data_IF_792754228135
#
_entry.id   IF_792754228135
#
_cell.length_a   1.000
_cell.length_b   1.000
_cell.length_c   1.000
_cell.angle_alpha   90.00
_cell.angle_beta   90.00
_cell.angle_gamma   90.00
#
_symmetry.space_group_name_H-M   'P 1'
#
loop_
_entity.id
_entity.type
_entity.pdbx_description
1 polymer ?
#
# COMPACT_ATOMS: atom_id res chain seq x y z
N UNK A 1 3.87 2.97 29.13
CA UNK A 1 3.02 1.68 28.75
C UNK A 1 2.97 0.85 27.64
N UNK A 2 4.43 1.09 26.88
CA UNK A 2 5.18 0.16 25.77
C UNK A 2 5.00 -1.27 25.88
N UNK A 3 6.05 -1.33 27.60
CA UNK A 3 6.36 -2.61 28.20
C UNK A 3 5.47 -3.63 28.17
N UNK A 4 4.20 -3.73 28.48
CA UNK A 4 3.28 -4.99 28.70
C UNK A 4 2.86 -5.66 27.24
N UNK A 5 2.36 -5.41 26.53
CA UNK A 5 2.35 -6.00 25.24
C UNK A 5 3.42 -6.85 24.49
N UNK A 6 4.38 -6.61 24.89
CA UNK A 6 5.49 -7.08 24.24
C UNK A 6 5.49 -8.55 24.85
N UNK A 7 5.38 -8.89 26.01
CA UNK A 7 5.24 -9.25 27.22
C UNK A 7 4.29 -10.61 26.70
N UNK A 8 3.08 -10.11 26.71
CA UNK A 8 1.66 -11.49 26.16
C UNK A 8 1.53 -12.00 25.09
N UNK A 9 2.42 -10.47 23.69
CA UNK A 9 2.88 -11.64 22.57
C UNK A 9 3.80 -12.58 22.23
N UNK A 10 4.77 -12.60 23.48
CA UNK A 10 6.13 -13.10 23.50
C UNK A 10 5.51 -14.97 24.46
N UNK A 11 4.39 -14.59 24.87
CA UNK A 11 3.38 -15.71 25.74
C UNK A 11 3.25 -16.26 24.71
N UNK A 12 1.97 -15.53 23.99
CA UNK A 12 1.42 -16.06 23.08
C UNK A 12 2.13 -17.05 21.86
N UNK A 13 3.20 -16.39 21.43
CA UNK A 13 4.44 -17.29 20.44
C UNK A 13 4.70 -18.36 21.66
N UNK A 14 4.96 -18.46 22.50
CA UNK A 14 6.11 -19.63 23.01
C UNK A 14 5.24 -20.47 23.74
N UNK A 15 3.60 -19.77 23.80
CA UNK A 15 2.48 -20.79 24.24
C UNK A 15 2.52 -21.43 22.57
N UNK A 16 2.31 -21.03 21.90
CA UNK A 16 1.98 -21.74 20.57
C UNK A 16 2.91 -22.73 19.71
N UNK A 17 3.89 -22.21 20.30
CA UNK A 17 5.31 -22.91 19.67
C UNK A 17 5.19 -24.42 21.02
N UNK A 18 4.93 -24.21 21.87
CA UNK A 18 4.61 -25.98 22.64
C UNK A 18 3.61 -26.57 22.16
N UNK A 19 2.30 -25.85 21.80
CA UNK A 19 1.06 -26.59 21.50
C UNK A 19 1.55 -27.17 20.10
N UNK A 20 2.23 -27.06 18.82
CA UNK A 20 2.83 -27.33 18.07
C UNK A 20 3.58 -28.19 18.70
N UNK A 21 4.47 -28.77 19.15
CA UNK A 21 5.13 -29.46 19.55
C UNK A 21 4.15 -30.96 20.09
N UNK A 22 3.52 -31.02 20.35
CA UNK A 22 2.51 -31.97 21.10
C UNK A 22 1.94 -32.74 19.92
N UNK A 23 1.85 -33.83 19.03
CA UNK A 23 1.29 -34.85 18.56
C UNK A 23 1.03 -34.48 17.55
N UNK A 24 1.73 -33.87 16.01
CA UNK A 24 1.66 -34.44 15.00
C UNK A 24 2.70 -34.96 14.24
N UNK A 25 1.86 -36.11 13.44
CA UNK A 25 3.15 -36.60 12.70
C UNK A 25 3.10 -35.53 11.15
N UNK A 26 4.49 -34.56 11.79
CA UNK A 26 5.06 -33.38 10.51
C UNK A 26 5.29 -34.05 9.21
N UNK A 27 4.51 -33.96 8.92
CA UNK A 27 4.53 -34.65 6.97
C UNK A 27 5.50 -33.36 6.14
N UNK A 28 5.91 -32.72 6.88
CA UNK A 28 6.83 -31.36 6.17
C UNK A 28 7.02 -30.37 6.27
N UNK A 29 8.31 -29.21 7.35
CA UNK A 29 8.85 -28.56 8.24
C UNK A 29 9.45 -27.86 7.07
N UNK A 30 9.01 -26.49 6.12
CA UNK A 30 10.51 -25.80 5.84
C UNK A 30 10.30 -24.34 6.28
N UNK A 31 11.40 -24.64 6.80
CA UNK A 31 12.35 -22.79 7.74
C UNK A 31 12.46 -22.44 6.41
N UNK A 32 12.78 -21.06 6.06
CA UNK A 32 12.81 -19.87 4.92
C UNK A 32 13.80 -18.79 5.82
N UNK A 33 14.84 -18.38 5.33
CA UNK A 33 15.41 -17.10 6.00
C UNK A 33 15.67 -16.71 5.08
N UNK A 34 15.33 -15.10 4.80
CA UNK A 34 15.04 -14.61 3.65
C UNK A 34 15.39 -13.07 4.22
N UNK A 35 16.06 -11.86 3.42
CA UNK A 35 15.95 -10.53 3.66
C UNK A 35 16.24 -9.61 2.38
N UNK A 36 15.56 -8.62 2.56
CA UNK A 36 16.09 -7.51 1.56
C UNK A 36 16.26 -6.16 2.46
N UNK A 37 17.64 -6.24 2.05
CA UNK A 37 18.12 -4.73 2.05
C UNK A 37 18.50 -3.50 1.03
N UNK A 38 18.53 -2.16 1.07
CA UNK A 38 18.09 -1.44 -0.06
C UNK A 38 19.22 -0.06 0.32
N UNK A 39 19.48 0.84 -0.35
CA UNK A 39 20.18 1.49 -0.37
C UNK A 39 19.10 2.62 -1.16
N UNK A 40 19.27 3.22 -0.91
CA UNK A 40 18.64 4.51 -1.66
C UNK A 40 19.25 6.05 -1.80
N UNK A 41 19.39 6.44 -3.18
CA UNK A 41 20.13 7.77 -2.87
C UNK A 41 19.02 8.49 -3.72
N UNK A 42 19.24 9.81 -3.07
CA UNK A 42 18.04 10.86 -3.53
C UNK A 42 18.77 12.33 -3.92
N UNK A 43 19.16 12.92 -4.64
CA UNK A 43 19.33 14.29 -5.38
C UNK A 43 18.10 14.95 -5.63
N UNK A 44 18.15 16.06 -5.62
CA UNK A 44 17.26 17.40 -5.87
C UNK A 44 17.43 18.82 -6.08
N UNK A 45 17.24 19.05 -7.04
CA UNK A 45 17.31 20.40 -7.55
C UNK A 45 16.57 21.55 -6.82
N UNK A 46 15.79 21.34 -5.96
CA UNK A 46 14.76 22.18 -5.43
C UNK A 46 14.69 21.76 -3.46
N UNK A 47 15.88 21.84 -2.97
CA UNK A 47 15.86 21.96 -1.72
C UNK A 47 15.40 23.12 -1.12
N UNK A 48 14.40 23.48 -0.02
CA UNK A 48 14.36 24.27 1.10
C UNK A 48 15.69 24.48 1.73
N UNK A 49 15.75 26.18 1.65
CA UNK A 49 16.86 26.84 2.15
C UNK A 49 18.05 26.50 3.26
N UNK A 50 16.77 25.11 4.38
CA UNK A 50 17.56 24.34 5.20
C UNK A 50 18.10 23.39 4.84
N UNK A 51 17.69 22.28 3.78
CA UNK A 51 17.89 21.41 3.29
C UNK A 51 19.17 21.14 2.20
N UNK A 52 19.31 19.74 2.78
CA UNK A 52 20.65 19.80 1.43
C UNK A 52 19.70 19.20 0.08
N UNK A 53 20.66 19.22 -0.78
CA UNK A 53 20.00 18.60 -2.07
C UNK A 53 20.39 16.72 -2.14
N UNK A 54 20.68 16.72 -1.45
CA UNK A 54 21.29 15.14 -1.17
C UNK A 54 20.63 14.52 -0.12
N UNK A 55 20.00 13.20 -0.54
CA UNK A 55 19.71 12.45 1.11
C UNK A 55 19.91 10.70 0.70
N UNK A 56 20.28 10.26 2.00
CA UNK A 56 20.54 8.99 2.00
C UNK A 56 19.88 8.02 2.85
N UNK A 57 19.06 6.99 2.44
CA UNK A 57 18.26 6.11 2.88
C UNK A 57 19.21 4.37 3.03
N UNK A 58 19.16 4.18 4.24
CA UNK A 58 19.58 2.56 4.24
C UNK A 58 18.54 1.71 4.89
N UNK A 59 18.19 0.69 4.28
CA UNK A 59 17.53 0.13 5.43
C UNK A 59 17.41 -1.63 4.79
N UNK A 60 16.82 -2.39 5.36
CA UNK A 60 17.06 -3.90 6.25
C UNK A 60 15.73 -4.20 6.41
N UNK A 61 15.10 -5.37 5.94
CA UNK A 61 14.19 -6.63 6.40
C UNK A 61 14.81 -8.09 6.36
N UNK A 62 14.87 -8.32 7.25
CA UNK A 62 14.64 -10.40 7.61
C UNK A 62 13.71 -10.29 8.24
N UNK A 63 13.75 -11.51 7.52
CA UNK A 63 11.93 -12.19 7.36
C UNK A 63 12.45 -13.61 7.19
N UNK A 64 12.07 -14.16 8.68
CA UNK A 64 11.72 -15.83 8.61
C UNK A 64 10.42 -16.26 8.47
N UNK A 65 10.33 -17.24 7.48
CA UNK A 65 9.06 -17.95 6.72
C UNK A 65 9.23 -19.36 7.65
N UNK A 66 8.16 -19.88 8.56
CA UNK A 66 8.02 -21.48 8.77
C UNK A 66 6.47 -22.03 8.15
N UNK A 67 7.32 -23.01 7.25
CA UNK A 67 5.28 -23.55 6.52
C UNK A 67 5.37 -24.76 7.10
N UNK A 68 4.34 -25.43 7.87
CA UNK A 68 4.47 -26.79 8.31
C UNK A 68 3.09 -27.31 7.14
N UNK A 69 2.97 -28.20 6.73
CA UNK A 69 2.08 -28.98 6.00
C UNK A 69 1.43 -29.93 6.96
N UNK A 70 0.61 -29.91 7.06
CA UNK A 70 -0.61 -30.99 7.70
C UNK A 70 -1.49 -32.34 6.88
N UNK A 71 -1.80 -32.77 7.75
CA UNK A 71 -2.65 -33.68 6.38
C UNK A 71 -4.05 -33.27 5.89
N UNK A 72 -4.63 -33.48 4.92
CA UNK A 72 -5.91 -33.56 4.52
C UNK A 72 -5.82 -32.20 3.80
N UNK A 73 -4.38 -31.52 2.82
CA UNK A 73 -4.54 -30.43 2.36
C UNK A 73 -4.64 -28.91 3.36
N UNK A 74 -4.31 -29.37 4.47
CA UNK A 74 -3.78 -28.35 5.41
C UNK A 74 -2.52 -27.86 5.72
N UNK A 75 -2.38 -26.66 5.71
CA UNK A 75 -1.55 -25.38 5.79
C UNK A 75 -0.95 -25.11 7.18
N UNK A 76 -0.53 -24.66 8.08
CA UNK A 76 -0.17 -23.53 9.07
C UNK A 76 1.45 -22.67 8.87
N UNK A 77 1.08 -21.85 8.94
CA UNK A 77 2.75 -21.09 8.15
C UNK A 77 2.45 -19.31 9.07
N UNK A 78 3.76 -19.45 9.32
CA UNK A 78 4.07 -18.58 10.07
C UNK A 78 4.95 -17.67 9.45
N UNK A 79 4.77 -15.90 9.53
CA UNK A 79 5.72 -15.10 8.91
C UNK A 79 6.36 -14.18 10.28
N UNK A 80 7.50 -13.55 10.25
CA UNK A 80 8.02 -12.72 11.28
C UNK A 80 9.13 -11.99 10.05
N UNK A 81 8.79 -10.53 10.57
CA UNK A 81 9.36 -9.53 9.24
C UNK A 81 10.17 -8.42 10.49
N UNK A 82 10.89 -7.65 10.38
CA UNK A 82 11.21 -6.38 11.10
C UNK A 82 12.00 -5.86 10.39
N UNK A 83 11.59 -3.99 10.35
CA UNK A 83 12.05 -3.01 9.30
C UNK A 83 13.15 -2.02 10.11
N UNK A 84 13.95 -2.60 9.69
CA UNK A 84 15.09 -1.80 10.22
C UNK A 84 15.32 -0.45 8.84
N UNK A 85 15.06 1.02 9.42
CA UNK A 85 15.62 2.02 8.13
C UNK A 85 16.13 3.05 8.71
N UNK A 86 17.06 3.73 7.89
CA UNK A 86 17.91 5.24 8.50
C UNK A 86 17.83 5.88 7.21
N UNK A 87 17.42 7.33 7.69
CA UNK A 87 17.59 8.23 6.97
C UNK A 87 18.63 9.26 7.10
N UNK A 88 19.43 10.18 6.08
CA UNK A 88 20.88 10.82 6.31
C UNK A 88 20.33 11.83 5.28
N UNK A 89 20.48 13.76 5.67
CA UNK A 89 20.80 14.17 4.82
C UNK A 89 22.39 14.73 5.29
N UNK A 90 22.93 14.68 4.05
CA UNK A 90 24.64 14.54 4.14
C UNK A 90 24.68 13.80 4.97
N UNK A 91 25.26 14.28 6.40
CA UNK A 91 26.18 13.52 7.60
C UNK A 91 24.66 13.40 8.59
N UNK A 92 23.65 14.43 8.15
CA UNK A 92 22.94 14.23 9.92
C UNK A 92 21.89 12.88 9.31
N UNK A 93 21.30 12.80 10.48
CA UNK A 93 20.22 11.30 10.52
C UNK A 93 18.95 12.34 10.33
N UNK A 94 18.55 12.35 9.92
CA UNK A 94 16.93 13.04 9.40
C UNK A 94 16.38 12.13 10.01
N UNK A 95 15.76 10.76 10.17
CA UNK A 95 14.69 9.86 10.71
C UNK A 95 15.43 8.67 10.94
N UNK A 96 15.08 7.78 11.64
CA UNK A 96 15.34 6.41 12.05
C UNK A 96 14.62 5.53 12.71
N UNK A 97 14.37 4.34 12.52
CA UNK A 97 12.82 3.41 12.48
C UNK A 97 13.45 2.00 12.67
N UNK A 98 12.64 1.43 13.66
CA UNK A 98 13.27 0.00 13.88
C UNK A 98 11.66 -0.50 14.09
N UNK A 99 10.75 -1.23 13.27
CA UNK A 99 9.10 -1.82 13.51
C UNK A 99 8.93 -2.95 13.14
N UNK A 100 8.19 -3.70 13.64
CA UNK A 100 7.38 -4.53 13.33
C UNK A 100 7.24 -4.58 11.80
N UNK A 101 7.39 -5.29 10.97
CA UNK A 101 7.13 -4.71 9.07
C UNK A 101 6.02 -6.29 8.89
N UNK A 102 5.67 -7.37 9.34
CA UNK A 102 5.28 -8.38 9.11
C UNK A 102 5.19 -9.41 10.54
N UNK A 103 4.13 -9.55 11.15
CA UNK A 103 4.22 -10.87 12.16
C UNK A 103 3.10 -11.57 12.37
N UNK A 104 3.01 -12.54 11.80
CA UNK A 104 1.48 -13.08 11.36
C UNK A 104 1.56 -14.74 11.27
N UNK A 105 0.21 -15.40 11.62
CA UNK A 105 -0.14 -16.97 11.55
C UNK A 105 -1.08 -17.15 10.92
N UNK A 106 -0.49 -17.97 10.05
CA UNK A 106 -2.29 -18.41 9.10
C UNK A 106 -2.22 -19.68 8.94
N UNK A 107 -3.66 -20.24 9.00
CA UNK A 107 -4.52 -21.37 9.17
C UNK A 107 -4.55 -21.52 7.81
N UNK A 108 -4.52 -22.59 6.91
CA UNK A 108 -5.61 -22.60 5.25
C UNK A 108 -5.53 -24.14 5.48
N UNK A 109 -7.05 -24.31 4.97
CA UNK A 109 -7.11 -25.40 3.77
C UNK A 109 -8.06 -24.90 2.81
N UNK A 110 -8.60 -25.88 1.78
CA UNK A 110 -9.08 -25.96 0.61
C UNK A 110 -10.33 -24.73 0.52
N UNK A 111 -11.03 -24.34 1.78
CA UNK A 111 -12.46 -23.46 1.62
C UNK A 111 -12.10 -22.85 2.71
N UNK A 112 -10.84 -22.29 3.43
CA UNK A 112 -10.59 -21.90 4.50
C UNK A 112 -9.55 -21.30 4.67
N UNK A 113 -9.46 -19.57 5.06
CA UNK A 113 -8.08 -18.98 5.18
C UNK A 113 -8.10 -18.12 6.42
N UNK A 114 -7.74 -18.69 7.82
CA UNK A 114 -7.59 -17.38 8.71
C UNK A 114 -6.39 -17.42 9.01
N UNK A 115 -5.99 -15.90 9.20
CA UNK A 115 -5.11 -15.01 9.63
C UNK A 115 -4.75 -13.98 10.78
N UNK A 116 -3.95 -14.35 11.60
CA UNK A 116 -4.19 -13.09 12.88
C UNK A 116 -2.47 -12.76 12.60
N UNK A 117 -2.62 -11.57 12.62
CA UNK A 117 -1.22 -10.58 13.31
C UNK A 117 -1.14 -9.62 11.92
N UNK A 118 0.01 -8.79 12.57
CA UNK A 118 0.45 -8.01 11.19
C UNK A 118 0.54 -8.05 10.02
N UNK A 119 -0.23 -7.92 8.74
CA UNK A 119 -0.41 -8.49 7.43
C UNK A 119 -0.90 -7.23 6.68
N UNK A 120 -0.59 -7.71 5.39
CA UNK A 120 -0.94 -7.12 4.34
C UNK A 120 -2.58 -7.31 3.77
N UNK A 121 -3.42 -6.20 4.11
CA UNK A 121 -4.74 -6.40 3.53
C UNK A 121 -4.71 -5.32 2.04
N UNK A 122 -4.92 -6.26 1.01
CA UNK A 122 -5.00 -4.94 -0.06
C UNK A 122 -5.92 -5.84 -1.62
N UNK A 123 -6.75 -5.01 -1.79
CA UNK A 123 -7.95 -4.96 -2.69
C UNK A 123 -8.00 -4.19 -3.78
N UNK A 124 -9.12 -4.43 -4.54
CA UNK A 124 -9.08 -3.46 -5.79
C UNK A 124 -7.88 -3.44 -7.42
N UNK A 125 -8.41 -3.24 -8.53
CA UNK A 125 -7.87 -3.28 -9.71
C UNK A 125 -7.26 -2.54 -9.85
N UNK A 126 -7.11 -0.80 -9.24
CA UNK A 126 -6.32 -0.33 -9.61
C UNK A 126 -5.22 -0.14 -8.98
N UNK A 127 -3.96 0.80 -10.03
CA UNK A 127 -2.28 0.39 -9.84
C UNK A 127 -1.86 1.54 -9.27
N UNK A 128 -2.72 3.06 -9.42
CA UNK A 128 -1.85 4.25 -9.11
C UNK A 128 -3.39 4.56 -8.34
N UNK A 129 -4.04 5.19 -8.81
CA UNK A 129 -5.42 5.94 -8.48
C UNK A 129 -6.41 5.05 -7.73
N UNK A 130 -5.91 4.61 -6.81
CA UNK A 130 -6.96 3.38 -5.53
C UNK A 130 -7.59 3.83 -4.94
N UNK A 131 -9.22 4.03 -5.06
CA UNK A 131 -10.24 4.38 -4.09
C UNK A 131 -9.65 3.65 -2.95
N UNK A 132 -9.71 2.19 -2.65
CA UNK A 132 -9.66 1.22 -2.12
C UNK A 132 -8.35 0.45 -1.47
N UNK A 133 -7.17 1.91 -1.38
CA UNK A 133 -6.04 1.47 -0.47
C UNK A 133 -6.48 2.28 0.55
N UNK A 134 -6.64 1.06 1.52
CA UNK A 134 -7.26 1.36 3.22
C UNK A 134 -6.39 0.88 3.93
N UNK A 135 -5.79 0.11 3.51
CA UNK A 135 -4.82 -0.61 4.49
C UNK A 135 -3.28 -1.07 3.81
N UNK A 136 -3.27 -0.33 3.37
CA UNK A 136 -1.80 -1.03 2.12
C UNK A 136 -1.44 0.77 1.47
N UNK A 137 -0.11 0.62 1.18
CA UNK A 137 0.89 1.42 0.47
C UNK A 137 1.61 1.42 -0.87
N UNK A 138 1.15 0.12 -1.81
CA UNK A 138 1.24 -0.33 -2.76
C UNK A 138 1.63 1.06 -3.86
N UNK A 139 2.53 1.15 -4.13
CA UNK A 139 2.71 1.82 -5.65
C UNK A 139 3.60 1.57 -6.20
N UNK A 140 3.60 1.23 -7.47
CA UNK A 140 4.05 0.69 -8.70
C UNK A 140 5.58 1.05 -9.22
N UNK A 141 5.49 2.49 -8.62
CA UNK A 141 7.16 3.43 -8.64
C UNK A 141 7.92 2.84 -7.56
N UNK A 142 7.72 2.25 -6.68
CA UNK A 142 8.34 1.79 -5.92
C UNK A 142 9.39 0.77 -6.03
N UNK A 143 10.56 0.49 -6.31
CA UNK A 143 11.35 -0.17 -6.46
C UNK A 143 11.34 -1.92 -5.73
N UNK A 144 11.27 -1.11 -4.57
CA UNK A 144 11.71 -1.99 -3.33
C UNK A 144 10.37 -3.07 -3.17
N UNK A 145 9.03 -2.59 -3.60
CA UNK A 145 7.84 -3.40 -3.39
C UNK A 145 7.06 -3.48 -2.18
N UNK A 146 7.12 -2.41 -0.96
CA UNK A 146 7.25 -2.54 0.17
C UNK A 146 5.93 -1.95 0.01
N UNK A 147 4.96 -2.60 1.07
CA UNK A 147 3.89 -2.24 1.30
C UNK A 147 3.53 -1.98 3.15
N UNK A 148 2.84 -0.88 3.55
CA UNK A 148 2.57 -1.26 5.16
C UNK A 148 1.41 -2.59 5.28
N UNK A 149 1.33 -2.65 6.62
CA UNK A 149 0.19 -3.57 6.59
C UNK A 149 -0.63 -3.57 8.42
N UNK A 150 -1.56 -3.85 8.50
CA UNK A 150 -2.55 -3.58 9.57
C UNK A 150 -2.28 -4.85 10.28
N UNK A 151 -2.62 -5.17 12.17
CA UNK A 151 -2.74 -5.70 12.73
C UNK A 151 -4.36 -6.04 12.63
N UNK A 152 -4.48 -7.19 12.07
CA UNK A 152 -5.91 -7.75 12.17
C UNK A 152 -5.80 -9.07 12.47
N UNK A 153 -7.27 -9.85 12.65
CA UNK A 153 -8.15 -11.20 12.15
C UNK A 153 -8.57 -11.07 10.81
N UNK A 154 -8.16 -11.72 9.72
CA UNK A 154 -8.63 -12.21 8.88
C UNK A 154 -9.27 -13.15 8.62
N UNK A 155 -10.34 -13.61 8.21
CA UNK A 155 -11.02 -14.73 7.90
C UNK A 155 -11.25 -14.63 6.15
N UNK A 156 -10.88 -16.06 5.04
CA UNK A 156 -11.91 -16.19 3.65
C UNK A 156 -12.34 -17.54 3.67
N UNK A 157 -13.44 -17.24 3.03
CA UNK A 157 -13.84 -18.37 3.05
C UNK A 157 -14.21 -18.54 1.27
N UNK A 158 -14.18 -20.03 0.69
CA UNK A 158 -14.19 -20.21 -0.73
C UNK A 158 -15.19 -21.16 -0.71
N UNK A 159 -16.64 -20.53 -1.06
CA UNK A 159 -17.40 -21.56 -0.86
C UNK A 159 -17.39 -22.46 -2.35
N UNK A 160 -16.93 -22.18 -3.39
CA UNK A 160 -16.53 -22.92 -5.00
C UNK A 160 -15.13 -21.69 -5.32
N UNK A 161 -15.17 -21.64 -6.53
CA UNK A 161 -13.93 -21.41 -7.41
C UNK A 161 -14.10 -19.70 -7.61
N UNK A 162 -15.77 -19.31 -7.58
CA UNK A 162 -15.80 -18.12 -8.61
C UNK A 162 -16.09 -17.34 -7.52
N UNK A 163 -16.61 -17.69 -5.97
CA UNK A 163 -17.01 -16.65 -4.63
C UNK A 163 -15.83 -16.86 -3.75
N UNK A 164 -15.52 -15.70 -3.33
CA UNK A 164 -14.82 -15.58 -1.83
C UNK A 164 -15.16 -14.57 -1.28
N UNK A 165 -15.52 -14.91 0.14
CA UNK A 165 -15.76 -13.74 1.20
C UNK A 165 -14.82 -13.68 2.17
N UNK A 166 -14.52 -12.46 2.58
CA UNK A 166 -13.56 -12.17 3.32
C UNK A 166 -14.09 -11.92 4.90
N UNK A 167 -13.93 -11.51 6.26
CA UNK A 167 -14.19 -10.73 6.84
C UNK A 167 -12.85 -10.27 7.56
N UNK A 168 -13.27 -9.35 8.22
CA UNK A 168 -11.96 -8.45 9.16
C UNK A 168 -12.24 -8.13 10.40
N UNK A 169 -10.98 -7.44 11.22
CA UNK A 169 -11.20 -7.23 12.85
C UNK A 169 -9.73 -6.38 12.79
N UNK A 170 -9.70 -5.32 12.82
CA UNK A 170 -8.15 -4.10 13.01
C UNK A 170 -8.71 -4.11 14.36
N UNK A 171 -7.41 -4.38 14.70
CA UNK A 171 -7.17 -3.47 16.09
C UNK A 171 -6.36 -2.18 16.12
N UNK A 172 -6.86 -0.98 16.34
CA UNK A 172 -6.15 0.44 16.44
C UNK A 172 -5.42 0.85 17.36
N UNK A 173 -4.32 1.47 17.46
CA UNK A 173 -3.77 2.63 18.45
C UNK A 173 -4.31 3.01 19.59
N UNK A 174 -5.70 3.08 19.32
CA UNK A 174 -6.58 3.97 20.59
C UNK A 174 -7.46 2.77 20.81
N UNK A 175 -7.33 1.33 21.25
CA UNK A 175 -8.08 0.24 21.87
C UNK A 175 -9.16 0.29 21.03
N UNK A 176 -8.99 0.20 20.09
CA UNK A 176 -10.59 0.61 19.37
C UNK A 176 -10.64 -0.56 18.53
N UNK A 177 -11.88 -1.60 17.54
CA UNK A 177 -11.70 -2.07 16.54
C UNK A 177 -12.74 -1.57 15.90
N UNK A 178 -11.66 -1.81 14.41
CA UNK A 178 -12.62 -1.09 13.30
C UNK A 178 -12.62 -2.87 12.70
N UNK A 179 -14.09 -2.83 11.69
CA UNK A 179 -14.24 -4.45 11.07
C UNK A 179 -14.79 -4.02 9.76
N UNK A 180 -14.36 -5.50 8.83
CA UNK A 180 -15.21 -5.08 7.67
C UNK A 180 -15.53 -6.36 6.79
N UNK A 181 -15.93 -6.44 6.07
CA UNK A 181 -16.50 -7.44 4.74
C UNK A 181 -15.99 -6.72 3.79
N UNK A 182 -15.54 -8.21 2.96
CA UNK A 182 -15.67 -8.04 1.18
C UNK A 182 -16.20 -9.86 0.60
N UNK A 183 -17.16 -9.50 -0.32
CA UNK A 183 -17.58 -10.51 -1.09
C UNK A 183 -16.66 -10.15 -2.70
N UNK A 184 -16.44 -11.08 -3.53
CA UNK A 184 -15.72 -11.36 -4.69
C UNK A 184 -16.08 -12.01 -5.05
N UNK A 185 -16.41 -11.83 -6.66
CA UNK A 185 -16.79 -12.66 -7.97
C UNK A 185 -16.10 -12.95 -8.68
N UNK A 186 -15.64 -14.09 -9.27
CA UNK A 186 -14.35 -14.71 -10.20
C UNK A 186 -15.06 -15.05 -11.51
N UNK A 187 -15.16 -14.96 -12.48
CA UNK A 187 -15.72 -15.30 -13.54
C UNK A 187 -15.49 -14.90 -15.38
N UNK A 188 -16.33 -15.61 -16.08
CA UNK A 188 -15.80 -15.39 -17.45
C UNK A 188 -16.71 -13.68 -17.57
N UNK A 189 -17.54 -13.08 -16.89
CA UNK A 189 -17.57 -11.65 -17.35
C UNK A 189 -16.78 -10.71 -16.52
N UNK A 190 -15.36 -11.32 -15.75
CA UNK A 190 -14.38 -10.29 -15.41
C UNK A 190 -14.81 -10.91 -13.95
N UNK A 191 -14.07 -10.11 -12.95
CA UNK A 191 -13.81 -10.05 -11.25
C UNK A 191 -14.20 -8.78 -10.61
N UNK A 192 -15.47 -8.70 -9.70
CA UNK A 192 -16.18 -8.04 -8.99
C UNK A 192 -15.90 -7.96 -7.46
N UNK A 193 -15.58 -7.04 -6.98
CA UNK A 193 -15.50 -6.84 -5.42
C UNK A 193 -16.66 -5.81 -4.85
N UNK A 194 -17.14 -6.20 -3.96
CA UNK A 194 -18.02 -5.35 -3.02
C UNK A 194 -17.49 -5.02 -1.51
N UNK A 195 -17.14 -4.09 -0.88
CA UNK A 195 -16.46 -3.92 0.58
C UNK A 195 -16.90 -3.21 0.97
N UNK A 196 -17.45 -3.66 2.55
CA UNK A 196 -17.53 -2.68 3.63
C UNK A 196 -16.57 -2.30 4.59
N UNK A 197 -16.71 -1.64 5.48
CA UNK A 197 -15.54 -1.42 6.30
C UNK A 197 -16.30 -0.36 6.94
N UNK A 198 -16.02 -0.43 8.24
CA UNK A 198 -16.25 0.31 9.86
C UNK A 198 -15.38 0.63 10.67
N UNK A 199 -14.63 2.35 10.34
CA UNK A 199 -13.33 2.72 11.02
C UNK A 199 -14.46 3.74 12.42
N UNK A 200 -13.76 2.93 13.70
CA UNK A 200 -13.90 3.99 14.57
C UNK A 200 -13.58 4.98 15.52
N UNK A 201 -12.33 5.27 14.60
CA UNK A 201 -11.19 6.56 14.89
C UNK A 201 -11.39 7.43 14.09
N UNK A 202 -10.71 8.51 13.74
CA UNK A 202 -10.59 9.69 12.65
C UNK A 202 -8.89 8.94 11.56
N UNK A 203 -8.98 9.10 10.19
CA UNK A 203 -8.15 8.73 9.42
C UNK A 203 -8.06 9.64 8.75
N UNK A 204 -6.51 10.05 8.11
CA UNK A 204 -6.09 10.04 7.00
C UNK A 204 -5.66 9.02 5.94
N UNK A 205 -6.38 9.24 5.03
CA UNK A 205 -5.76 8.10 3.66
C UNK A 205 -5.41 8.96 2.48
N UNK A 206 -4.05 8.07 1.90
CA UNK A 206 -3.30 9.38 0.87
C UNK A 206 -4.09 8.32 -0.37
N UNK A 207 -5.21 9.00 -1.25
CA UNK A 207 -5.22 8.42 -2.61
C UNK A 207 -4.97 9.10 -3.82
N UNK A 208 -4.11 8.91 -4.09
CA UNK A 208 -2.47 9.52 -5.14
C UNK A 208 -2.23 10.26 -4.55
N UNK A 209 -2.54 11.60 -4.92
CA UNK A 209 -2.09 12.58 -4.55
C UNK A 209 -3.32 13.51 -3.58
N UNK A 210 -4.01 12.89 -3.19
CA UNK A 210 -5.15 13.14 -2.35
C UNK A 210 -5.51 12.93 -1.25
N UNK A 211 -4.99 13.52 -0.15
CA UNK A 211 -5.38 13.39 1.23
C UNK A 211 -6.69 12.89 1.48
N UNK A 212 -7.51 12.26 1.90
CA UNK A 212 -8.99 11.91 2.16
C UNK A 212 -8.55 12.15 4.15
N UNK A 213 -9.60 12.96 4.65
CA UNK A 213 -9.62 13.54 5.95
C UNK A 213 -10.96 12.98 6.92
N UNK A 214 -10.86 12.03 7.45
CA UNK A 214 -12.56 11.51 8.04
C UNK A 214 -12.17 11.89 9.53
N UNK A 215 -12.94 12.56 9.89
CA UNK A 215 -13.44 13.37 11.40
C UNK A 215 -13.58 12.05 12.38
N UNK A 216 -13.23 11.51 12.97
CA UNK A 216 -14.35 10.38 14.00
C UNK A 216 -14.97 8.89 13.78
N UNK A 217 -15.16 8.54 13.78
CA UNK A 217 -16.26 7.49 13.89
C UNK A 217 -16.70 6.94 11.95
N UNK A 218 -16.62 6.78 11.23
CA UNK A 218 -17.13 6.83 9.62
C UNK A 218 -16.74 5.47 9.11
N UNK A 219 -17.61 5.38 7.61
CA UNK A 219 -18.32 3.77 7.19
C UNK A 219 -17.52 4.15 5.48
N UNK A 220 -16.97 3.12 5.33
CA UNK A 220 -16.63 2.65 3.43
C UNK A 220 -17.10 1.97 2.86
N UNK A 221 -17.35 2.54 1.89
CA UNK A 221 -18.26 1.13 0.97
C UNK A 221 -17.43 1.03 -0.23
N UNK A 222 -17.18 0.19 -1.11
CA UNK A 222 -16.71 0.17 -2.51
C UNK A 222 -17.35 -0.61 -3.26
N UNK A 223 -17.10 -0.72 -4.14
CA UNK A 223 -17.30 -1.54 -5.65
C UNK A 223 -16.39 -1.64 -6.45
N UNK A 224 -15.32 -2.78 -7.01
CA UNK A 224 -14.71 -3.00 -8.23
C UNK A 224 -15.15 -3.88 -8.96
N UNK A 225 -14.62 -3.64 -9.99
CA UNK A 225 -14.53 -4.39 -10.98
C UNK A 225 -13.53 -4.37 -11.99
N UNK A 226 -12.89 -6.18 -12.60
CA UNK A 226 -12.04 -5.96 -13.52
C UNK A 226 -12.18 -6.94 -14.67
N UNK A 227 -11.84 -6.54 -15.82
CA UNK A 227 -12.29 -7.00 -17.06
C UNK A 227 -10.66 -7.64 -17.77
N UNK A 228 -10.09 -8.66 -17.55
CA UNK A 228 -8.86 -9.09 -18.54
C UNK A 228 -9.20 -10.14 -20.03
N UNK A 229 -9.36 -9.13 -20.69
CA UNK A 229 -9.17 -9.52 -22.80
C UNK A 229 -8.05 -8.72 -23.09
N UNK A 230 -8.24 -8.37 -24.31
CA UNK A 230 -7.72 -8.29 -25.23
C UNK A 230 -6.99 -6.97 -25.16
N UNK A 231 -8.01 -5.69 -24.54
CA UNK A 231 -7.81 -4.50 -23.51
C UNK A 231 -8.35 -5.18 -22.47
N UNK A 232 -7.24 -4.76 -21.14
CA UNK A 232 -7.89 -5.01 -20.14
C UNK A 232 -8.56 -3.60 -19.60
N UNK A 233 -9.81 -3.70 -18.65
CA UNK A 233 -10.03 -2.58 -17.99
C UNK A 233 -10.60 -2.46 -17.09
N UNK A 234 -10.61 -2.05 -16.00
CA UNK A 234 -11.16 -2.00 -14.76
C UNK A 234 -12.25 -0.38 -14.34
N UNK A 235 -12.80 -0.91 -13.02
CA UNK A 235 -13.20 0.08 -12.38
C UNK A 235 -13.77 0.48 -10.81
N UNK A 236 -13.11 0.78 -10.25
CA UNK A 236 -12.45 1.43 -8.61
C UNK A 236 -13.66 2.44 -8.34
N UNK A 237 -14.50 2.20 -7.37
CA UNK A 237 -15.19 2.95 -6.54
C UNK A 237 -15.22 3.16 -4.84
N UNK A 238 -15.45 4.02 -4.06
CA UNK A 238 -15.42 4.18 -3.17
C UNK A 238 -16.01 5.56 -2.48
N UNK A 239 -17.04 5.29 -1.46
CA UNK A 239 -17.67 6.08 -1.04
C UNK A 239 -17.30 6.04 1.01
N UNK A 240 -16.64 7.18 1.33
CA UNK A 240 -16.57 7.27 2.62
C UNK A 240 -17.37 8.73 3.15
N UNK A 241 -17.94 7.82 4.63
CA UNK A 241 -19.08 9.23 5.09
C UNK A 241 -18.72 8.62 6.76
N UNK A 242 -18.97 9.92 7.13
CA UNK A 242 -19.35 10.06 8.60
C UNK A 242 -20.64 10.45 8.52
N UNK A 243 -20.93 10.47 10.17
CA UNK A 243 -22.43 10.68 11.30
C UNK A 243 -21.73 10.82 12.23
N UNK A 244 -21.17 12.03 12.48
CA UNK A 244 -21.14 13.16 13.70
C UNK A 244 -22.45 13.55 14.36
N UNK A 245 -22.79 12.86 15.50
CA UNK A 245 -24.26 13.60 16.15
C UNK A 245 -23.66 15.00 17.04
N UNK A 246 -22.65 15.10 16.97
CA UNK A 246 -22.23 16.83 17.45
C UNK A 246 -22.26 17.64 16.47
N UNK A 247 -21.95 17.55 15.04
CA UNK A 247 -21.43 18.33 14.14
C UNK A 247 -22.87 18.71 12.88
N UNK A 248 -23.26 19.98 12.70
CA UNK A 248 -23.84 20.68 11.72
C UNK A 248 -23.99 19.37 10.11
N UNK A 249 -22.53 19.58 9.78
CA UNK A 249 -22.48 18.81 8.68
C UNK A 249 -21.14 17.07 8.60
N UNK A 250 -21.64 16.51 8.31
CA UNK A 250 -20.78 14.98 7.89
C UNK A 250 -20.24 15.10 6.60
N UNK A 251 -18.90 14.75 7.13
CA UNK A 251 -17.74 14.27 6.25
C UNK A 251 -18.46 13.63 5.10
N UNK A 252 -18.07 13.38 3.54
CA UNK A 252 -18.54 12.51 2.91
C UNK A 252 -17.52 12.71 1.41
N UNK A 253 -17.33 11.97 1.23
CA UNK A 253 -16.19 11.41 -0.07
C UNK A 253 -16.46 10.39 -0.87
N UNK A 254 -16.96 10.61 -2.29
CA UNK A 254 -17.07 9.71 -3.38
C UNK A 254 -15.67 9.84 -4.32
N UNK A 255 -15.12 8.38 -4.64
CA UNK A 255 -14.30 8.66 -5.25
C UNK A 255 -14.15 7.38 -6.52
N UNK A 256 -14.01 7.92 -7.46
CA UNK A 256 -14.43 7.00 -8.88
C UNK A 256 -13.51 6.65 -9.69
N UNK A 257 -12.62 5.53 -9.97
CA UNK A 257 -11.64 5.56 -11.06
C UNK A 257 -11.98 4.38 -12.02
N UNK A 258 -11.27 4.88 -13.11
CA UNK A 258 -11.77 4.02 -14.64
C UNK A 258 -10.35 4.05 -14.63
N UNK A 259 -9.76 2.90 -15.52
CA UNK A 259 -8.70 2.16 -16.14
C UNK A 259 -8.99 1.26 -16.81
N UNK A 260 -7.66 1.29 -17.98
CA UNK A 260 -7.37 0.49 -18.89
C UNK A 260 -5.99 0.38 -19.36
N UNK A 261 -6.24 -1.24 -19.42
CA UNK A 261 -4.16 -1.49 -19.92
C UNK A 261 -4.29 -1.98 -21.48
N UNK A 262 -3.34 -1.98 -21.90
CA UNK A 262 -3.16 -2.94 -23.43
C UNK A 262 -1.89 -2.91 -23.77
N UNK A 263 -1.15 -4.04 -23.97
CA UNK A 263 0.06 -4.56 -24.49
C UNK A 263 0.33 -4.36 -25.28
N UNK A 264 1.27 -3.21 -26.20
CA UNK A 264 1.61 -3.34 -27.74
C UNK A 264 2.43 -4.19 -28.59
N UNK A 265 2.05 -4.92 -29.24
CA UNK A 265 3.23 -6.56 -29.66
C UNK A 265 4.28 -5.52 -30.38
N UNK A 266 5.37 -4.83 -29.73
CA UNK A 266 6.02 -3.72 -29.97
C UNK A 266 7.71 -4.76 -29.05
N UNK A 267 8.59 -5.22 -29.79
CA UNK A 267 9.80 -5.94 -29.21
C UNK A 267 9.10 -6.68 -28.74
N UNK A 268 9.41 -7.10 -27.26
CA UNK A 268 9.25 -8.06 -25.96
C UNK A 268 7.55 -7.61 -25.28
N UNK A 269 6.81 -6.41 -25.66
CA UNK A 269 5.64 -6.05 -25.35
C UNK A 269 5.86 -4.61 -24.28
N UNK A 270 5.08 -3.42 -25.28
CA UNK A 270 4.94 -2.47 -24.20
C UNK A 270 3.86 -2.29 -23.64
N UNK A 271 3.74 -2.34 -22.24
CA UNK A 271 2.39 -2.54 -21.76
C UNK A 271 2.44 -0.30 -21.93
N UNK A 272 0.82 -0.35 -21.90
CA UNK A 272 0.72 0.53 -22.21
C UNK A 272 -0.75 1.08 -21.09
N UNK A 273 -0.88 1.22 -19.98
CA UNK A 273 -1.84 1.92 -19.10
C UNK A 273 -2.59 2.89 -18.81
N UNK A 274 -3.66 3.80 -18.50
CA UNK A 274 -4.35 4.67 -18.00
C UNK A 274 -5.12 4.51 -17.25
N UNK A 275 -5.30 5.28 -16.44
CA UNK A 275 -6.14 5.55 -15.23
C UNK A 275 -6.88 7.19 -15.21
N UNK A 276 -7.80 7.26 -14.75
CA UNK A 276 -8.82 8.61 -14.58
C UNK A 276 -9.00 8.35 -13.13
N UNK A 277 -9.10 9.22 -12.66
CA UNK A 277 -10.17 9.46 -11.02
C UNK A 277 -10.57 10.82 -10.60
N UNK A 278 -11.79 10.71 -10.19
CA UNK A 278 -12.94 12.16 -9.39
C UNK A 278 -12.43 11.79 -8.41
N UNK A 279 -12.41 12.96 -7.68
CA UNK A 279 -12.90 12.88 -6.11
C UNK A 279 -14.11 13.99 -6.08
N UNK A 280 -15.23 13.67 -5.26
CA UNK A 280 -16.29 14.64 -4.99
C UNK A 280 -16.45 14.73 -3.39
N UNK A 281 -16.06 15.75 -2.80
CA UNK A 281 -16.39 15.71 -1.21
C UNK A 281 -17.11 16.86 -0.65
N UNK A 282 -17.71 16.53 0.00
CA UNK A 282 -17.88 17.84 1.59
C UNK A 282 -17.20 17.35 2.72
N UNK A 283 -15.77 17.87 3.06
CA UNK A 283 -15.49 17.73 4.16
C UNK A 283 -16.57 18.51 5.70
N UNK A 284 -16.46 17.67 6.61
CA UNK A 284 -17.13 18.10 7.96
C UNK A 284 -16.57 19.67 8.55
N UNK A 285 -17.49 20.13 9.22
CA UNK A 285 -17.10 21.03 10.10
C UNK A 285 -15.76 21.52 11.26
N UNK A 286 -15.28 19.87 11.51
CA UNK A 286 -14.26 19.78 11.95
C UNK A 286 -12.61 19.93 11.26
N UNK A 287 -12.89 20.47 10.12
CA UNK A 287 -11.63 20.42 9.42
C UNK A 287 -10.85 21.68 9.51
N UNK A 288 -10.58 22.57 10.12
CA UNK A 288 -9.68 23.73 10.15
C UNK A 288 -9.47 24.62 8.94
N UNK A 289 -9.76 23.74 7.62
CA UNK A 289 -9.96 25.05 6.49
C UNK A 289 -11.09 25.35 6.49
N UNK A 290 -11.32 26.80 7.22
CA UNK A 290 -12.60 27.63 6.55
C UNK A 290 -12.88 27.86 5.25
N UNK A 291 -12.34 27.83 4.17
CA UNK A 291 -12.21 27.99 2.84
C UNK A 291 -12.56 26.73 1.97
N UNK A 292 -12.52 25.61 2.42
CA UNK A 292 -13.17 24.26 1.46
C UNK A 292 -14.57 23.90 1.50
N UNK A 293 -15.60 24.36 1.28
CA UNK A 293 -17.00 23.89 1.19
C UNK A 293 -17.37 22.57 -0.04
N UNK A 294 -16.49 22.83 -1.04
CA UNK A 294 -17.06 21.20 -1.52
C UNK A 294 -15.81 21.00 -2.35
N UNK A 295 -15.14 20.15 -2.60
CA UNK A 295 -14.13 18.89 -3.16
C UNK A 295 -14.44 18.83 -4.39
N UNK A 296 -13.98 19.02 -5.59
CA UNK A 296 -14.20 18.47 -6.82
C UNK A 296 -12.91 18.24 -7.46
N UNK A 297 -11.99 17.22 -7.31
CA UNK A 297 -10.56 16.74 -7.94
C UNK A 297 -10.63 15.70 -9.09
N UNK A 298 -9.95 15.99 -9.47
CA UNK A 298 -9.56 15.36 -10.59
C UNK A 298 -8.07 15.12 -11.13
N UNK A 299 -8.01 13.75 -11.19
CA UNK A 299 -6.52 13.31 -11.50
C UNK A 299 -6.44 12.21 -12.80
N UNK A 300 -5.39 12.19 -13.77
CA UNK A 300 -5.28 10.94 -14.64
C UNK A 300 -3.38 10.69 -14.66
N UNK A 301 -3.40 9.55 -14.88
CA UNK A 301 -2.10 8.88 -14.91
C UNK A 301 -2.41 7.94 -16.16
N UNK A 302 -1.17 8.62 -17.07
CA UNK A 302 -0.58 7.64 -18.18
C UNK A 302 0.58 6.41 -17.82
N UNK A 303 0.61 5.71 -18.02
CA UNK A 303 2.02 4.65 -17.42
C UNK A 303 2.40 3.94 -18.84
N UNK A 304 3.63 3.71 -19.40
CA UNK A 304 3.79 2.85 -19.83
C UNK A 304 5.65 2.22 -19.46
N UNK A 305 5.35 0.84 -19.80
CA UNK A 305 6.13 -0.42 -19.32
C UNK A 305 6.75 -0.70 -20.39
N UNK A 306 8.14 -1.50 -20.50
CA UNK A 306 8.74 -2.15 -21.42
C UNK A 306 10.22 -2.99 -20.71
N UNK A 307 9.89 -4.02 -20.92
CA UNK A 307 10.94 -5.00 -20.94
C UNK A 307 11.89 -5.11 -21.89
N UNK A 308 13.17 -5.00 -21.52
CA UNK A 308 14.63 -4.99 -22.38
C UNK A 308 15.49 -5.93 -22.40
N UNK A 309 15.07 -7.33 -23.18
CA UNK A 309 15.75 -8.01 -22.82
C UNK A 309 15.03 -9.01 -21.71
N UNK A 310 16.14 -9.75 -21.17
CA UNK A 310 15.42 -10.10 -19.86
C UNK A 310 16.06 -9.58 -18.46
N UNK A 311 16.96 -8.70 -18.22
CA UNK A 311 16.70 -7.97 -17.31
C UNK A 311 16.50 -6.64 -17.06
N UNK A 312 16.25 -5.92 -17.91
CA UNK A 312 16.09 -4.69 -17.91
C UNK A 312 14.47 -4.46 -18.16
N UNK A 313 14.31 -3.38 -17.37
CA UNK A 313 12.99 -3.12 -17.98
C UNK A 313 12.71 -0.95 -17.39
N UNK A 314 12.48 -0.49 -18.62
CA UNK A 314 12.07 0.79 -18.42
C UNK A 314 10.40 0.61 -17.89
N UNK A 315 10.58 2.15 -17.30
CA UNK A 315 9.13 2.43 -16.85
C UNK A 315 8.81 3.85 -16.72
N UNK A 316 7.90 4.56 -17.76
CA UNK A 316 7.74 5.75 -17.70
C UNK A 316 6.35 6.22 -17.13
N UNK A 317 5.68 6.97 -16.16
CA UNK A 317 4.37 7.59 -16.04
C UNK A 317 4.53 8.96 -15.83
N UNK A 318 3.50 9.56 -16.06
CA UNK A 318 3.00 10.79 -16.50
C UNK A 318 1.66 10.88 -15.44
N UNK A 319 1.74 11.81 -14.47
CA UNK A 319 0.16 11.88 -13.86
C UNK A 319 -0.18 14.00 -13.46
N UNK A 320 -1.27 13.94 -13.89
CA UNK A 320 -2.00 15.21 -14.42
C UNK A 320 -2.72 15.75 -12.79
N UNK A 321 -2.89 16.35 -12.14
CA UNK A 321 -3.62 17.13 -11.49
C UNK A 321 -4.30 18.09 -12.58
N UNK A 322 -5.48 18.05 -12.79
CA UNK A 322 -6.11 18.64 -13.41
C UNK A 322 -7.02 20.23 -13.19
N UNK A 323 -7.28 20.21 -12.09
CA UNK A 323 -7.57 21.32 -11.47
C UNK A 323 -6.49 22.52 -10.65
N UNK A 324 -5.34 21.99 -10.21
CA UNK A 324 -3.72 22.64 -10.07
C UNK A 324 -3.29 22.99 -11.28
N UNK A 325 -3.94 22.25 -12.44
CA UNK A 325 -2.88 22.08 -13.55
C UNK A 325 -1.40 21.93 -13.35
N UNK A 326 -1.17 21.03 -12.73
CA UNK A 326 0.34 20.42 -12.43
C UNK A 326 0.19 18.86 -12.76
N UNK A 327 1.73 19.17 -13.03
CA UNK A 327 2.00 17.92 -13.88
C UNK A 327 3.28 17.10 -13.07
N UNK A 328 2.94 15.93 -13.16
CA UNK A 328 4.24 14.96 -12.41
C UNK A 328 4.77 13.79 -13.54
N UNK A 329 6.25 13.82 -13.65
CA UNK A 329 6.74 12.95 -14.40
C UNK A 329 8.04 12.03 -13.55
N UNK A 330 7.52 10.36 -13.75
CA UNK A 330 8.67 9.97 -13.16
C UNK A 330 8.87 8.75 -14.50
N UNK A 331 10.56 8.77 -14.33
CA UNK A 331 10.86 7.66 -15.81
C UNK A 331 11.65 6.84 -14.81
N UNK A 332 11.90 5.43 -14.97
CA UNK A 332 12.87 4.55 -14.09
C UNK A 332 13.09 3.50 -14.99
N UNK A 333 14.88 3.29 -15.46
CA UNK A 333 15.48 1.71 -15.35
C UNK A 333 15.85 1.16 -14.65
N UNK A 334 15.07 0.19 -14.66
CA UNK A 334 15.55 -1.34 -13.60
C UNK A 334 16.40 -2.39 -14.31
N UNK A 335 18.03 -2.65 -13.95
CA UNK A 335 17.85 -3.97 -13.70
C UNK A 335 18.14 -5.01 -12.59
N UNK A 336 17.59 -5.93 -13.58
CA UNK A 336 17.12 -7.03 -12.39
C UNK A 336 18.24 -8.76 -11.84
N UNK A 337 18.88 -9.06 -11.03
CA UNK A 337 19.75 -10.04 -11.22
C UNK A 337 18.77 -11.22 -10.26
N UNK A 338 19.09 -12.32 -9.82
CA UNK A 338 18.92 -13.44 -9.33
C UNK A 338 18.49 -12.58 -8.08
N UNK A 339 19.99 -12.12 -7.37
CA UNK A 339 19.89 -11.64 -5.81
C UNK A 339 19.91 -9.79 -5.67
N UNK A 340 19.84 -9.27 -6.95
CA UNK A 340 19.98 -7.74 -6.56
C UNK A 340 19.61 -7.14 -7.97
N UNK A 341 19.07 -5.72 -7.96
CA UNK A 341 18.79 -4.97 -8.90
C UNK A 341 19.47 -3.68 -8.88
N UNK A 342 19.55 -2.86 -9.53
CA UNK A 342 19.53 -1.56 -10.01
C UNK A 342 18.87 -0.72 -10.51
N UNK A 343 18.55 0.25 -9.75
CA UNK A 343 17.32 1.37 -10.58
C UNK A 343 18.00 2.48 -10.55
N UNK A 344 17.59 3.23 -11.76
CA UNK A 344 17.97 4.53 -12.07
C UNK A 344 16.43 5.52 -12.18
N UNK A 345 16.05 6.20 -11.48
CA UNK A 345 14.76 6.94 -11.42
C UNK A 345 14.76 8.41 -11.63
N UNK A 346 14.17 9.41 -12.57
CA UNK A 346 14.28 10.15 -12.79
C UNK A 346 12.74 10.90 -12.56
N UNK A 347 12.47 12.27 -11.46
CA UNK A 347 10.78 12.39 -11.41
C UNK A 347 11.46 14.38 -11.85
N UNK A 348 10.69 14.61 -12.30
CA UNK A 348 9.93 16.08 -12.56
C UNK A 348 8.64 16.50 -11.86
N UNK A 349 8.67 17.32 -10.38
CA UNK A 349 7.51 17.38 -9.90
C UNK A 349 7.29 18.96 -9.95
N UNK A 350 6.42 19.81 -9.79
CA UNK A 350 6.00 21.08 -9.10
C UNK A 350 7.17 21.08 -8.01
N UNK A 351 7.53 22.38 -7.77
CA UNK A 351 8.69 23.34 -6.48
C UNK A 351 7.57 22.97 -5.61
N UNK A 352 8.30 22.89 -4.45
CA UNK A 352 7.50 23.78 -2.93
C UNK A 352 7.24 24.93 -2.92
N UNK A 353 7.95 25.76 -3.83
CA UNK A 353 6.96 27.41 -3.35
C UNK A 353 6.25 27.64 -4.52
N UNK A 354 5.41 26.42 -5.59
CA UNK A 354 4.30 26.35 -5.93
C UNK A 354 3.23 25.22 -4.89
N UNK A 355 3.48 24.96 -4.42
CA UNK A 355 2.79 24.65 -2.93
C UNK A 355 2.51 25.83 -1.87
N UNK A 356 1.32 26.17 -1.42
CA UNK A 356 1.09 26.62 0.16
C UNK A 356 1.22 26.12 1.09
N UNK A 357 2.51 25.62 1.09
CA UNK A 357 2.64 24.91 2.37
C UNK A 357 3.07 25.66 3.56
N UNK A 358 1.70 25.52 4.71
CA UNK A 358 2.10 26.41 6.06
C UNK A 358 3.29 25.41 6.72
N UNK A 359 4.60 26.99 7.03
CA UNK A 359 5.77 25.96 7.67
C UNK A 359 5.76 25.21 8.74
N UNK A 360 4.61 24.82 9.51
CA UNK A 360 4.75 23.78 10.08
C UNK A 360 4.58 22.39 9.52
N UNK A 361 3.76 22.33 8.52
CA UNK A 361 3.70 21.09 7.66
C UNK A 361 5.13 20.81 6.78
N UNK A 362 6.37 22.01 6.60
CA UNK A 362 7.06 20.67 5.31
C UNK A 362 7.61 19.89 5.39
N UNK A 363 7.54 19.18 4.55
CA UNK A 363 8.00 17.83 4.10
C UNK A 363 9.62 17.80 4.62
N UNK A 364 9.97 17.01 5.66
CA UNK A 364 11.24 16.02 5.91
C UNK A 364 12.16 15.62 4.93
N UNK A 365 11.62 15.02 3.77
CA UNK A 365 12.07 14.47 2.63
C UNK A 365 12.35 15.52 1.43
N UNK A 366 13.07 15.23 0.66
CA UNK A 366 13.39 15.76 -0.39
C UNK A 366 11.91 15.01 -1.74
N UNK A 367 11.58 13.96 -1.43
CA UNK A 367 10.80 13.37 -2.40
C UNK A 367 9.51 13.92 -2.55
N UNK A 368 9.33 13.92 -4.00
CA UNK A 368 8.04 14.15 -4.34
C UNK A 368 8.04 16.07 -4.55
N UNK A 369 9.05 16.41 -4.81
CA UNK A 369 9.02 17.95 -5.22
C UNK A 369 10.00 18.29 -5.98
N UNK A 370 10.21 18.89 -7.00
CA UNK A 370 11.05 19.53 -7.87
C UNK A 370 11.58 18.24 -9.21
N UNK A 371 13.04 18.46 -9.99
CA UNK A 371 13.85 17.61 -10.37
C UNK A 371 14.17 16.84 -9.55
N UNK A 372 14.05 15.40 -9.81
CA UNK A 372 15.15 14.25 -8.45
C UNK A 372 15.72 13.33 -9.24
N UNK A 373 16.46 13.04 -9.00
CA UNK A 373 17.28 11.48 -9.13
C UNK A 373 17.60 10.53 -8.28
N UNK A 374 16.60 9.60 -8.65
CA UNK A 374 17.47 8.28 -7.36
C UNK A 374 18.21 7.02 -8.20
N UNK A 375 18.93 6.88 -7.25
CA UNK A 375 19.44 5.80 -7.30
C UNK A 375 19.38 4.63 -6.19
N UNK A 376 19.08 3.59 -6.45
CA UNK A 376 18.30 2.66 -5.47
C UNK A 376 19.07 1.55 -5.81
N UNK A 377 19.45 0.90 -4.51
CA UNK A 377 20.25 -1.01 -4.67
C UNK A 377 19.57 -1.87 -3.97
N UNK A 378 19.16 -2.63 -4.33
CA UNK A 378 18.49 -3.58 -3.86
C UNK A 378 19.20 -5.59 -3.62
N UNK A 379 19.14 -5.77 -2.72
CA UNK A 379 19.99 -6.93 -2.43
C UNK A 379 18.71 -7.81 -1.66
N UNK A 380 18.65 -8.88 -2.15
CA UNK A 380 17.65 -9.72 -1.76
C UNK A 380 17.92 -11.35 -1.68
N UNK A 381 18.11 -11.71 -0.43
CA UNK A 381 19.14 -13.18 0.02
C UNK A 381 17.75 -14.21 0.24
#
# INVERSE_FOLDING_TARGET
MMRQNSCFRIALISVLLLYLNINTTINGQNILLKGQFWSNNLFSDAPLKTQSSFESQLGYIPTLSIINYLSNERLIDIEWAHKINRMYSDKALLSSYDKPYRWWIRYSTEKLEARLGLQKIAFGPAQILRPTSWFDTIDPRDPTGQTEGVEAFRLKFFPNNLLSFWTWVINNNSDTLSYGIRSEYSGNSGEWGLTFHKEKIESINQVGLFPIFMSGSHSRVALDYRYDGVIGFWFEGASFFSSNYSSSKNDLYNLVTLGADYTLPIYNGVLIMAESMQINGSPGDNFHLDSIKNINETYSVLMASMPIGLLHQVMAVAQLDWKKSQSYYYLRWGITYDRFSLNLSLSANPKISDHELYQEHLPTSLSGFGNLLHFTIIYNH
#
